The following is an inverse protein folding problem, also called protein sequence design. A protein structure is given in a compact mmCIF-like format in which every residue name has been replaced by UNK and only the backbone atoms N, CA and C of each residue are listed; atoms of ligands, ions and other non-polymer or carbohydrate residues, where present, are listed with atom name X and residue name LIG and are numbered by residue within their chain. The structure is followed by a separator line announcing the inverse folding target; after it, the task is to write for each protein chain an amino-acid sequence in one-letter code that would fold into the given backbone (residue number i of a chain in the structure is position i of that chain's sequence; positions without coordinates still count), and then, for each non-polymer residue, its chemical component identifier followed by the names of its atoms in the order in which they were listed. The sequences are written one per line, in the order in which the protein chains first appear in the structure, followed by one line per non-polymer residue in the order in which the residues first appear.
data_IF_533521523276
#
_entry.id   IF_533521523276
#
_cell.length_a   1.000
_cell.length_b   1.000
_cell.length_c   1.000
_cell.angle_alpha   90.00
_cell.angle_beta   90.00
_cell.angle_gamma   90.00
#
_symmetry.space_group_name_H-M   'P 1'
#
loop_
_entity.id
_entity.type
_entity.pdbx_description
1 polymer ?
#
# COMPACT_ATOMS: atom_id res chain seq x y z
N UNK A 1 -17.78 18.99 4.85
CA UNK A 1 -17.02 19.02 3.09
C UNK A 1 -17.40 17.57 2.78
N UNK A 2 -17.73 16.69 1.98
CA UNK A 2 -17.88 15.44 1.53
C UNK A 2 -16.73 15.51 0.43
N UNK A 3 -16.02 14.39 1.25
CA UNK A 3 -14.55 13.79 -0.10
C UNK A 3 -14.92 12.69 -1.27
N UNK A 4 -15.04 13.05 -2.18
CA UNK A 4 -15.15 12.02 -3.78
C UNK A 4 -13.13 12.40 -4.44
N UNK A 5 -13.89 11.43 -5.22
CA UNK A 5 -12.60 10.63 -6.09
C UNK A 5 -11.54 12.24 -6.93
N UNK A 6 -12.50 13.00 -7.23
CA UNK A 6 -11.95 14.03 -7.96
C UNK A 6 -11.01 15.19 -6.75
N UNK A 7 -11.41 14.69 -5.35
CA UNK A 7 -10.79 15.79 -4.39
C UNK A 7 -10.11 15.36 -3.25
N UNK A 8 -10.06 13.94 -3.91
CA UNK A 8 -9.28 13.32 -2.19
C UNK A 8 -8.26 13.31 -2.44
N UNK A 9 -7.10 13.95 -3.71
CA UNK A 9 -6.17 13.80 -3.78
C UNK A 9 -5.33 15.31 -3.03
N UNK A 10 -6.15 16.47 -3.35
CA UNK A 10 -6.33 17.67 -2.69
C UNK A 10 -6.09 17.53 -1.07
N UNK A 11 -6.92 16.62 -0.78
CA UNK A 11 -7.05 16.40 0.75
C UNK A 11 -6.13 15.71 1.46
N UNK A 12 -5.66 14.75 0.82
CA UNK A 12 -4.33 14.20 1.21
C UNK A 12 -3.47 15.23 1.38
N UNK A 13 -3.02 16.02 0.52
CA UNK A 13 -2.36 16.90 0.15
C UNK A 13 -2.28 17.95 1.12
N UNK A 14 -3.36 18.15 1.65
CA UNK A 14 -4.09 18.92 2.79
C UNK A 14 -3.55 18.23 4.52
N UNK A 15 -3.73 16.94 4.15
CA UNK A 15 -3.10 16.16 5.70
C UNK A 15 -4.73 16.27 5.97
N UNK A 16 -5.12 16.07 5.37
CA UNK A 16 -7.08 15.92 6.02
C UNK A 16 -7.19 14.49 6.04
N UNK A 17 -7.27 14.01 7.75
CA UNK A 17 -7.12 12.09 7.63
C UNK A 17 -8.73 11.60 7.09
N UNK A 18 -10.20 12.26 7.12
CA UNK A 18 -11.08 11.78 6.61
C UNK A 18 -10.05 11.76 5.20
N UNK A 19 -9.52 11.94 4.15
CA UNK A 19 -9.02 11.35 3.06
C UNK A 19 -8.64 10.03 3.08
N UNK A 20 -8.07 10.10 3.91
CA UNK A 20 -7.12 8.37 3.87
C UNK A 20 -8.29 7.72 4.52
N UNK A 21 -9.32 7.83 5.10
CA UNK A 21 -10.03 6.90 4.92
C UNK A 21 -11.52 6.58 3.84
N UNK A 22 -11.26 7.75 3.04
CA UNK A 22 -11.98 7.85 1.73
C UNK A 22 -11.02 6.52 0.68
N UNK A 23 -9.60 6.46 1.18
CA UNK A 23 -8.82 5.59 0.53
C UNK A 23 -9.22 4.43 0.86
N UNK A 24 -9.45 4.11 1.59
CA UNK A 24 -9.49 2.96 2.91
C UNK A 24 -11.09 2.02 2.35
N UNK A 25 -11.57 3.05 2.46
CA UNK A 25 -13.54 2.78 1.83
C UNK A 25 -13.58 2.18 0.09
N UNK A 26 -13.03 3.44 -0.44
CA UNK A 26 -12.64 2.85 -1.92
C UNK A 26 -12.12 2.10 -2.87
N UNK A 27 -10.37 2.04 -2.19
CA UNK A 27 -9.61 1.13 -3.13
C UNK A 27 -9.32 0.41 -2.12
N UNK A 28 -9.66 -0.02 -0.70
CA UNK A 28 -8.76 -0.74 0.16
C UNK A 28 -9.29 -2.55 -0.24
N UNK A 29 -10.39 -2.83 -1.37
CA UNK A 29 -10.76 -3.92 -1.84
C UNK A 29 -9.37 -3.97 -3.41
N UNK A 30 -9.23 -3.20 -3.93
CA UNK A 30 -8.23 -3.07 -4.47
C UNK A 30 -6.49 -3.15 -3.75
N UNK A 31 -5.99 -2.49 -2.48
CA UNK A 31 -4.95 -2.72 -2.00
C UNK A 31 -4.84 -4.05 -1.50
N UNK A 32 -5.74 -4.73 -1.13
CA UNK A 32 -6.09 -6.09 -0.32
C UNK A 32 -5.87 -7.50 -1.11
N UNK A 33 -6.09 -6.93 -2.71
CA UNK A 33 -6.02 -7.74 -3.53
C UNK A 33 -4.99 -8.24 -4.53
N UNK A 34 -3.92 -7.51 -4.30
CA UNK A 34 -2.66 -6.21 -4.78
C UNK A 34 -1.70 -7.66 -3.55
N UNK A 35 -1.78 -7.22 -2.51
CA UNK A 35 -1.65 -7.36 -1.22
C UNK A 35 -1.03 -9.06 -1.13
N UNK A 36 -2.50 -9.24 -1.16
CA UNK A 36 -2.90 -10.80 -1.28
C UNK A 36 -1.70 -11.85 -2.67
N UNK A 37 -1.76 -11.47 -3.36
CA UNK A 37 -1.29 -11.66 -4.87
C UNK A 37 0.00 -12.28 -4.51
N UNK A 38 0.70 -10.77 -4.02
CA UNK A 38 2.45 -11.03 -3.82
C UNK A 38 2.39 -11.73 -2.40
N UNK A 39 1.89 -11.53 -1.74
CA UNK A 39 2.24 -12.18 -0.18
C UNK A 39 1.36 -13.26 0.33
N UNK A 40 0.96 -14.11 -0.68
CA UNK A 40 -0.04 -15.67 -0.43
C UNK A 40 0.68 -16.15 0.40
N UNK A 41 1.97 -16.28 0.40
CA UNK A 41 2.52 -17.12 1.22
C UNK A 41 2.87 -16.51 2.61
N UNK A 42 2.62 -15.70 2.73
CA UNK A 42 3.27 -14.89 3.88
C UNK A 42 1.90 -14.04 4.96
N UNK A 43 0.67 -14.50 4.87
CA UNK A 43 -0.34 -14.52 5.50
C UNK A 43 -0.17 -12.83 6.50
N UNK A 44 0.56 -13.55 7.60
CA UNK A 44 0.84 -12.75 8.89
C UNK A 44 1.37 -11.45 8.53
N UNK A 45 1.95 -10.73 7.54
CA UNK A 45 2.43 -9.70 7.09
C UNK A 45 1.60 -8.95 6.30
N UNK A 46 0.48 -9.58 5.70
CA UNK A 46 -0.70 -8.85 4.69
C UNK A 46 -1.17 -7.45 5.20
N UNK A 47 -1.40 -8.04 6.71
CA UNK A 47 -1.91 -6.36 7.41
C UNK A 47 -0.87 -5.45 7.60
N UNK A 48 0.82 -5.41 8.37
CA UNK A 48 1.46 -4.42 8.13
C UNK A 48 1.71 -4.28 6.57
N UNK A 49 1.79 -4.63 5.81
CA UNK A 49 2.13 -4.40 4.09
C UNK A 49 0.88 -3.39 3.43
N UNK A 50 -0.30 -4.02 4.10
CA UNK A 50 -1.13 -2.82 3.67
C UNK A 50 -1.08 -1.50 4.92
N UNK A 51 -0.73 -1.38 5.91
CA UNK A 51 -0.80 0.01 6.59
C UNK A 51 -0.17 0.39 6.02
N UNK A 52 1.43 -0.40 5.82
CA UNK A 52 2.68 0.57 5.00
C UNK A 52 2.47 1.15 3.93
N UNK A 53 1.27 0.84 2.91
CA UNK A 53 0.73 0.95 1.83
C UNK A 53 -0.05 2.51 1.80
N UNK A 54 -0.88 2.66 2.97
CA UNK A 54 -1.59 3.46 3.57
C UNK A 54 -0.90 4.46 3.89
N UNK A 55 0.54 4.26 4.66
CA UNK A 55 0.94 5.30 5.19
C UNK A 55 2.02 5.88 3.85
N UNK A 56 2.18 4.87 2.78
CA UNK A 56 2.96 5.47 1.56
C UNK A 56 2.60 6.20 0.95
N UNK A 57 0.85 6.01 0.63
CA UNK A 57 0.17 6.88 -0.15
C UNK A 57 0.09 7.88 0.47
N UNK A 58 -0.55 8.70 2.28
CA UNK A 58 -0.04 9.49 2.78
C UNK A 58 0.92 10.67 2.53
N UNK A 59 2.16 9.98 2.78
CA UNK A 59 3.40 10.14 3.03
C UNK A 59 4.03 10.82 1.28
N UNK A 60 3.52 10.25 -0.24
CA UNK A 60 3.82 10.20 -1.17
C UNK A 60 2.71 11.08 -2.25
N UNK A 61 1.94 11.48 -1.54
CA UNK A 61 0.67 12.60 -2.29
C UNK A 61 1.05 13.38 -3.31
N UNK A 62 2.05 14.16 -2.42
CA UNK A 62 2.60 15.45 -3.55
C UNK A 62 3.25 14.65 -4.94
N UNK A 63 3.55 13.48 -5.22
CA UNK A 63 4.33 12.91 -6.15
C UNK A 63 3.06 12.30 -7.21
N UNK A 64 1.84 12.73 -6.90
CA UNK A 64 1.04 11.96 -7.60
C UNK A 64 0.45 13.25 -8.48
N UNK A 65 0.72 13.04 -9.42
CA UNK A 65 0.49 13.89 -11.12
C UNK A 65 -0.99 13.35 -11.81
N UNK A 66 -2.62 13.82 -11.78
CA UNK A 66 -3.54 13.60 -12.72
C UNK A 66 -3.57 13.70 -13.49
N UNK A 67 -2.50 14.33 -14.47
CA UNK A 67 -2.16 14.27 -15.93
C UNK A 67 -1.46 13.22 -16.62
N UNK A 68 -0.44 12.65 -15.47
CA UNK A 68 0.27 11.21 -16.18
C UNK A 68 -0.51 10.14 -15.51
N UNK A 69 -1.29 9.84 -14.49
CA UNK A 69 -1.75 8.73 -13.91
C UNK A 69 -3.19 9.20 -13.60
N UNK A 70 -4.05 8.09 -13.49
CA UNK A 70 -5.06 8.07 -12.42
C UNK A 70 -4.52 7.60 -10.91
N UNK A 71 -5.53 8.24 -9.91
CA UNK A 71 -5.06 7.87 -9.23
C UNK A 71 -5.29 6.47 -8.57
N UNK A 72 -6.11 5.76 -9.21
CA UNK A 72 -6.09 4.29 -9.06
C UNK A 72 -5.05 3.27 -9.62
N UNK A 73 -4.77 3.83 -10.62
CA UNK A 73 -3.37 3.25 -11.56
C UNK A 73 -1.98 3.59 -10.37
N UNK A 74 -1.96 4.52 -9.68
CA UNK A 74 -1.00 5.24 -9.00
C UNK A 74 -0.77 4.36 -7.56
N UNK A 75 -2.58 4.95 -6.99
CA UNK A 75 -2.28 3.55 -5.83
C UNK A 75 -1.88 1.97 -6.19
N UNK A 76 -2.54 1.57 -6.99
CA UNK A 76 -1.94 0.03 -7.39
C UNK A 76 -0.48 -0.19 -7.70
N UNK A 77 0.24 0.65 -8.09
CA UNK A 77 1.77 1.11 -8.36
C UNK A 77 2.35 1.08 -7.13
N UNK A 78 2.17 1.71 -6.27
CA UNK A 78 2.38 1.77 -5.05
C UNK A 78 2.25 0.53 -4.27
N UNK A 79 1.38 -0.15 -4.22
CA UNK A 79 0.71 -1.20 -3.70
C UNK A 79 1.56 -2.15 -3.95
N UNK A 80 1.76 -3.04 -5.22
CA UNK A 80 2.25 -3.81 -6.06
C UNK A 80 4.05 -3.39 -5.60
N UNK A 81 4.42 -2.38 -5.67
CA UNK A 81 5.72 -2.37 -5.60
C UNK A 81 6.35 -2.33 -3.81
N UNK A 82 5.62 -2.08 -3.26
CA UNK A 82 5.32 -2.65 -1.79
C UNK A 82 5.31 -3.88 -1.35
N UNK A 83 4.50 -3.94 -1.81
CA UNK A 83 4.03 -5.87 -1.20
C UNK A 83 5.40 -6.83 -2.01
N UNK A 84 6.19 -6.76 -2.99
CA UNK A 84 7.32 -7.15 -3.74
C UNK A 84 8.37 -6.96 -2.58
N UNK A 85 8.33 -5.48 -2.47
CA UNK A 85 9.41 -5.48 -1.46
C UNK A 85 9.72 -5.96 0.08
N UNK A 86 8.28 -5.92 0.67
CA UNK A 86 8.23 -6.94 1.73
C UNK A 86 8.20 -8.89 1.20
N UNK A 87 8.08 -9.00 -0.40
CA UNK A 87 8.30 -10.64 -0.38
C UNK A 87 9.74 -10.91 -0.46
N UNK A 88 10.42 -9.68 -0.86
CA UNK A 88 12.54 -10.24 -0.71
C UNK A 88 12.61 -10.19 0.84
N UNK A 89 12.22 -9.05 1.72
CA UNK A 89 12.80 -9.28 2.71
C UNK A 89 12.08 -9.98 3.72
N UNK A 90 11.28 -10.44 3.79
CA UNK A 90 10.40 -11.64 4.12
C UNK A 90 11.49 -13.03 3.78
N UNK A 91 11.17 -12.90 2.61
CA UNK A 91 11.95 -14.39 1.79
C UNK A 91 13.28 -14.70 2.63
N UNK A 92 14.21 -13.58 2.70
CA UNK A 92 15.20 -13.24 3.08
C UNK A 92 15.48 -13.60 4.86
N UNK A 93 14.61 -13.21 5.25
CA UNK A 93 14.61 -13.32 7.07
C UNK A 93 14.28 -15.05 7.40
N UNK A 94 13.22 -15.59 6.66
CA UNK A 94 12.70 -16.73 6.58
C UNK A 94 13.94 -17.53 6.37
N UNK A 95 14.52 -16.91 5.18
CA UNK A 95 15.87 -18.12 4.52
C UNK A 95 17.21 -18.72 6.30
N UNK A 96 17.26 -17.11 6.36
CA UNK A 96 18.23 -17.07 7.32
C UNK A 96 17.64 -16.82 8.88
N UNK A 97 16.63 -17.50 9.50
CA UNK A 97 16.08 -18.26 10.31
C UNK A 97 16.39 -19.63 10.38
N UNK A 98 16.16 -20.03 9.25
CA UNK A 98 15.93 -21.80 8.86
C UNK A 98 17.34 -22.16 8.90
N UNK A 99 18.60 -21.38 8.44
CA UNK A 99 19.90 -21.75 8.49
C UNK A 99 20.14 -21.73 9.59
N UNK A 100 19.88 -21.24 10.51
CA UNK A 100 19.91 -20.49 12.47
C UNK A 100 19.44 -21.60 12.86
N UNK A 101 18.77 -22.15 12.93
CA UNK A 101 17.99 -23.14 13.57
C UNK A 101 17.95 -24.83 12.85
N UNK A 102 18.54 -24.84 12.07
CA UNK A 102 19.43 -25.96 11.87
C UNK A 102 21.09 -26.32 12.45
N UNK A 103 21.12 -25.81 12.93
CA UNK A 103 23.06 -25.59 13.27
C UNK A 103 22.59 -25.79 15.21
#
# INVERSE_FOLDING_TARGET
MKITEENVAIQLRKRNEKALYFIIDQYGGLIKSIVQKHLASFQDVQEECMDDVLLAIWNHIEKYDEEKNTLKNWIAAITKYKSIDYARKYAKTVNEKRIRSNR
#
